data_IF_680433165974
#
_entry.id   IF_680433165974
#
_cell.length_a   1.000
_cell.length_b   1.000
_cell.length_c   1.000
_cell.angle_alpha   90.00
_cell.angle_beta   90.00
_cell.angle_gamma   90.00
#
_symmetry.space_group_name_H-M   'P 1'
#
loop_
_entity.id
_entity.type
_entity.pdbx_description
1 polymer ?
#
# COMPACT_ATOMS: atom_id res chain seq x y z
N UNK A 1 -8.16 2.21 12.35
CA UNK A 1 -7.65 2.98 12.40
C UNK A 1 -7.87 3.57 10.68
N UNK A 2 -7.95 4.83 10.53
CA UNK A 2 -7.91 5.51 9.20
C UNK A 2 -6.30 5.11 8.58
N UNK A 3 -5.60 4.76 7.37
CA UNK A 3 -4.49 4.99 6.91
C UNK A 3 -4.12 6.29 6.14
N UNK A 4 -3.47 6.87 6.45
CA UNK A 4 -2.94 8.28 6.20
C UNK A 4 -3.10 9.10 7.67
N UNK A 5 -1.92 9.35 8.34
CA UNK A 5 -1.88 9.59 9.59
C UNK A 5 -2.27 11.26 9.81
N UNK A 6 -3.04 11.68 10.03
CA UNK A 6 -3.37 13.11 10.36
C UNK A 6 -2.66 14.09 11.71
N UNK A 7 -2.67 15.17 11.10
CA UNK A 7 -1.71 16.04 12.16
C UNK A 7 -2.75 16.35 13.30
N UNK A 8 -2.13 15.98 14.55
CA UNK A 8 -3.15 16.15 16.02
C UNK A 8 -3.26 18.40 15.98
N UNK A 9 -2.08 18.89 15.05
CA UNK A 9 -2.22 20.28 15.03
C UNK A 9 -3.28 21.01 14.31
N UNK A 10 -3.66 20.00 13.20
CA UNK A 10 -4.57 20.21 11.77
C UNK A 10 -5.93 21.03 12.28
N UNK A 11 -6.43 21.36 11.61
CA UNK A 11 -8.07 22.17 12.16
C UNK A 11 -9.10 22.01 10.60
N UNK A 12 -10.19 21.62 11.28
CA UNK A 12 -11.07 21.59 10.12
C UNK A 12 -11.03 19.92 9.00
N UNK A 13 -11.91 20.33 8.53
CA UNK A 13 -11.79 18.79 7.46
C UNK A 13 -10.25 18.04 7.33
N UNK A 14 -10.45 16.85 8.39
CA UNK A 14 -9.40 16.27 8.32
C UNK A 14 -8.65 15.62 6.79
N UNK A 15 -9.62 15.51 5.94
CA UNK A 15 -9.19 15.19 4.28
C UNK A 15 -8.59 16.25 3.96
N UNK A 16 -8.35 17.46 4.61
CA UNK A 16 -7.66 18.35 3.61
C UNK A 16 -6.21 18.58 3.86
N UNK A 17 -5.53 17.76 4.96
CA UNK A 17 -4.28 18.65 5.56
C UNK A 17 -3.08 18.78 4.48
N UNK A 18 -3.42 17.97 3.21
CA UNK A 18 -2.52 18.05 2.27
C UNK A 18 -1.24 17.47 2.23
N UNK A 19 -1.05 16.47 3.05
CA UNK A 19 0.39 15.96 3.67
C UNK A 19 0.13 14.29 3.32
N UNK A 20 1.02 14.11 2.52
CA UNK A 20 1.40 12.83 2.19
C UNK A 20 1.79 11.60 3.16
N UNK A 21 0.82 11.27 4.15
CA UNK A 21 0.95 10.67 5.28
C UNK A 21 0.97 9.07 6.31
N UNK A 22 0.38 8.47 4.31
CA UNK A 22 0.62 7.06 4.27
C UNK A 22 1.62 6.11 4.77
N UNK A 23 3.07 7.02 4.59
CA UNK A 23 3.97 5.95 4.91
C UNK A 23 5.20 7.13 5.91
N UNK A 24 5.71 6.32 7.09
CA UNK A 24 6.89 7.78 7.51
C UNK A 24 8.34 6.82 7.26
N UNK A 25 9.23 7.68 6.89
CA UNK A 25 10.67 7.46 7.02
C UNK A 25 11.80 6.93 8.09
N UNK A 26 12.05 6.10 8.36
CA UNK A 26 12.31 5.69 9.39
C UNK A 26 13.26 6.43 10.03
N UNK A 27 13.98 7.18 9.12
CA UNK A 27 15.66 7.75 8.95
C UNK A 27 15.06 9.54 9.81
N UNK A 28 13.68 9.43 9.60
CA UNK A 28 13.40 11.20 9.55
C UNK A 28 12.37 11.24 11.14
N UNK A 29 11.67 9.65 11.32
CA UNK A 29 10.94 9.63 12.35
C UNK A 29 11.19 10.35 13.79
N UNK A 30 12.02 9.92 14.80
CA UNK A 30 12.40 10.77 15.67
C UNK A 30 12.40 12.20 15.41
N UNK A 31 12.68 13.05 15.07
CA UNK A 31 12.73 14.40 14.54
C UNK A 31 11.99 14.65 13.74
N UNK A 32 10.86 13.97 13.30
CA UNK A 32 9.44 14.80 12.78
C UNK A 32 8.49 15.25 13.71
N UNK A 33 8.00 16.63 13.08
CA UNK A 33 7.15 17.38 14.05
C UNK A 33 5.80 16.51 13.67
N UNK A 34 5.05 15.37 13.08
CA UNK A 34 4.25 15.06 12.91
C UNK A 34 4.16 13.59 13.30
N UNK A 35 5.34 12.81 13.61
CA UNK A 35 5.89 11.53 14.00
C UNK A 35 6.40 11.29 15.54
N UNK A 36 7.46 12.29 15.76
CA UNK A 36 8.45 12.49 16.81
C UNK A 36 7.57 12.30 18.29
N UNK A 37 6.22 13.17 18.43
CA UNK A 37 5.37 12.89 19.60
C UNK A 37 5.06 11.93 19.60
N UNK A 38 4.30 10.95 18.75
CA UNK A 38 3.72 10.04 18.89
C UNK A 38 4.15 8.91 19.00
N UNK A 39 6.06 8.88 18.72
CA UNK A 39 6.47 7.74 18.83
C UNK A 39 7.18 7.68 19.93
N UNK A 40 6.93 9.01 20.55
CA UNK A 40 7.70 8.87 22.49
C UNK A 40 6.67 8.59 22.97
N UNK A 41 5.44 9.38 23.16
CA UNK A 41 4.44 8.86 23.68
C UNK A 41 4.07 7.00 23.61
N UNK A 42 4.72 6.41 22.76
CA UNK A 42 4.37 4.70 22.45
C UNK A 42 3.22 4.66 22.08
N UNK A 43 2.65 5.44 20.97
CA UNK A 43 1.89 5.22 19.84
C UNK A 43 2.18 4.45 18.79
N UNK A 44 2.31 3.47 19.08
CA UNK A 44 3.46 2.08 18.23
C UNK A 44 2.14 1.12 18.14
N UNK A 45 1.71 1.29 16.57
CA UNK A 45 0.50 -0.54 16.42
C UNK A 45 1.16 -1.01 15.34
N UNK A 46 0.55 -2.29 15.28
CA UNK A 46 1.22 -3.31 13.70
C UNK A 46 -0.02 -2.92 13.13
N UNK A 47 0.19 -2.51 12.01
CA UNK A 47 -0.53 -2.56 10.78
C UNK A 47 -0.17 -4.10 9.94
N UNK A 48 -1.52 -4.83 10.06
CA UNK A 48 -1.85 -6.03 9.53
C UNK A 48 -2.42 -6.09 7.89
N UNK A 49 -1.76 -7.13 7.51
CA UNK A 49 -2.43 -7.67 6.03
C UNK A 49 -1.73 -8.89 4.99
N UNK A 50 -2.36 -9.08 3.88
CA UNK A 50 -1.79 -9.77 3.29
C UNK A 50 -0.96 -10.36 2.76
N UNK A 51 -0.72 -9.08 2.54
CA UNK A 51 0.76 -8.66 1.94
C UNK A 51 0.69 -7.18 0.93
N UNK A 52 1.46 -6.81 0.15
CA UNK A 52 1.12 -5.43 -0.08
C UNK A 52 1.68 -5.43 -1.78
N UNK A 53 1.03 -4.10 -2.22
CA UNK A 53 1.62 -4.33 -3.95
C UNK A 53 2.70 -3.68 -3.53
N UNK A 54 3.49 -3.63 -5.10
CA UNK A 54 4.82 -2.92 -5.35
C UNK A 54 4.96 -2.89 -7.02
N UNK A 55 5.39 -1.35 -6.99
CA UNK A 55 5.62 -1.28 -8.92
C UNK A 55 7.34 -1.16 -9.18
N UNK A 56 7.60 -2.31 -10.08
CA UNK A 56 9.12 -1.43 -9.59
C UNK A 56 9.22 -0.18 -10.76
N UNK A 57 9.63 0.70 -9.72
CA UNK A 57 10.28 1.79 -9.98
C UNK A 57 11.72 2.22 -10.54
N UNK A 58 12.16 1.39 -10.15
CA UNK A 58 14.21 1.21 -10.28
C UNK A 58 14.67 1.14 -11.47
N UNK A 59 13.57 1.09 -12.91
CA UNK A 59 13.54 0.99 -14.33
C UNK A 59 12.92 2.15 -14.66
N UNK A 60 13.53 2.93 -15.41
CA UNK A 60 12.87 4.20 -16.07
C UNK A 60 11.80 3.62 -17.27
N UNK A 61 10.69 3.58 -16.65
CA UNK A 61 8.95 2.93 -17.48
C UNK A 61 8.45 3.74 -17.04
N UNK A 62 6.81 3.80 -17.99
CA UNK A 62 5.86 4.87 -18.09
C UNK A 62 5.43 4.34 -16.84
N UNK A 63 4.39 5.46 -15.61
CA UNK A 63 3.56 4.41 -14.59
C UNK A 63 3.19 3.25 -14.94
N UNK A 64 1.86 3.63 -16.01
CA UNK A 64 1.14 2.65 -16.73
C UNK A 64 1.60 1.13 -16.51
N UNK A 65 3.22 0.99 -17.05
CA UNK A 65 3.69 0.42 -18.15
C UNK A 65 4.72 -0.63 -17.16
N UNK A 66 5.04 -0.02 -15.69
CA UNK A 66 5.34 -0.58 -14.69
C UNK A 66 4.68 -1.95 -14.25
N UNK A 67 5.77 -3.10 -14.43
CA UNK A 67 5.30 -4.47 -13.70
C UNK A 67 4.78 -4.49 -12.12
N UNK A 68 3.80 -4.88 -11.55
CA UNK A 68 3.14 -4.68 -10.35
C UNK A 68 3.61 -5.77 -10.13
N UNK A 69 3.93 -5.82 -8.54
CA UNK A 69 4.19 -7.52 -7.91
C UNK A 69 2.98 -7.70 -6.47
N UNK A 70 2.80 -8.52 -6.47
CA UNK A 70 2.17 -8.92 -4.71
C UNK A 70 3.29 -9.52 -3.85
N UNK A 71 3.30 -8.86 -2.63
CA UNK A 71 4.59 -9.07 -2.07
C UNK A 71 3.58 -9.51 -0.60
N UNK A 72 4.55 -10.45 -0.07
CA UNK A 72 3.78 -11.08 1.16
C UNK A 72 4.49 -12.03 2.11
N UNK A 73 4.18 -12.75 3.29
CA UNK A 73 5.40 -13.44 4.17
C UNK A 73 4.87 -14.78 3.02
N UNK A 74 6.21 -15.57 3.26
CA UNK A 74 5.76 -17.16 3.17
C UNK A 74 4.90 -17.85 3.84
N UNK A 75 4.16 -18.49 2.91
CA UNK A 75 2.80 -19.56 3.44
C UNK A 75 3.29 -20.72 3.54
N UNK A 76 2.71 -21.61 4.69
CA UNK A 76 2.43 -23.11 4.44
C UNK A 76 2.20 -23.69 3.56
N UNK A 77 2.83 -24.53 3.02
CA UNK A 77 2.91 -25.48 1.78
C UNK A 77 1.29 -25.35 0.46
N UNK A 78 0.29 -25.50 1.97
CA UNK A 78 -0.86 -26.00 1.28
C UNK A 78 -2.02 -24.58 1.38
N UNK A 79 -1.41 -23.42 1.56
CA UNK A 79 -2.08 -21.90 1.58
C UNK A 79 -1.44 -21.21 0.36
N UNK A 80 -2.19 -20.90 -0.58
CA UNK A 80 -1.66 -19.97 -2.06
C UNK A 80 -1.85 -18.28 -1.72
N UNK A 81 -1.69 -17.37 -1.66
CA UNK A 81 -1.80 -16.43 -1.30
C UNK A 81 -2.80 -15.77 -2.84
N UNK A 82 -2.65 -16.21 -3.98
CA UNK A 82 -3.14 -16.38 -5.36
C UNK A 82 -4.85 -16.85 -5.45
N UNK A 83 -4.86 -18.10 -4.47
CA UNK A 83 -6.56 -18.76 -4.17
C UNK A 83 -6.68 -18.73 -2.70
N UNK A 84 -7.82 -18.08 -2.12
CA UNK A 84 -8.10 -17.89 -1.06
C UNK A 84 -9.27 -19.15 -1.19
N UNK A 85 -9.36 -19.92 -1.68
CA UNK A 85 -10.19 -21.47 -1.79
C UNK A 85 -9.02 -22.40 -1.28
N UNK A 86 -8.18 -22.07 -0.47
CA UNK A 86 -6.68 -23.13 -0.36
C UNK A 86 -6.50 -22.32 1.44
N UNK A 87 -7.55 -21.39 1.49
CA UNK A 87 -7.07 -20.81 3.02
C UNK A 87 -8.08 -21.65 4.22
N UNK A 88 -7.34 -22.06 4.92
CA UNK A 88 -7.97 -22.94 5.87
C UNK A 88 -7.76 -22.12 7.29
N UNK A 89 -8.53 -21.02 7.56
CA UNK A 89 -8.32 -20.60 8.72
C UNK A 89 -8.70 -20.70 10.13
N UNK A 90 -9.23 -22.26 10.12
CA UNK A 90 -9.50 -22.89 11.47
C UNK A 90 -7.95 -24.07 11.94
N UNK A 91 -7.26 -24.29 10.82
CA UNK A 91 -5.73 -25.19 11.08
C UNK A 91 -4.65 -24.40 10.95
N UNK A 92 -4.18 -24.06 9.61
CA UNK A 92 -2.80 -23.22 9.10
C UNK A 92 -2.98 -21.95 9.32
N UNK A 93 -3.74 -21.07 9.33
CA UNK A 93 -4.52 -19.71 9.07
C UNK A 93 -4.45 -19.33 7.75
N UNK A 94 -3.40 -17.83 7.82
CA UNK A 94 -2.26 -17.41 7.27
C UNK A 94 -1.69 -16.29 7.23
N UNK A 95 0.11 -16.34 7.30
CA UNK A 95 0.83 -15.87 7.74
C UNK A 95 0.73 -14.53 7.28
N UNK A 96 0.31 -14.03 7.95
CA UNK A 96 -0.49 -12.19 8.19
C UNK A 96 1.39 -11.55 7.85
N UNK A 97 1.12 -10.56 6.82
CA UNK A 97 2.43 -9.30 6.57
C UNK A 97 1.91 -8.70 8.04
N UNK A 98 2.91 -8.58 8.83
CA UNK A 98 2.83 -7.75 9.90
C UNK A 98 3.84 -6.34 10.14
N UNK A 99 3.46 -4.77 9.89
CA UNK A 99 4.08 -3.64 9.50
C UNK A 99 3.82 -3.22 11.08
N UNK A 100 5.31 -2.76 11.47
CA UNK A 100 5.63 -1.64 12.14
C UNK A 100 4.79 0.03 11.66
N UNK A 101 3.84 0.00 12.32
CA UNK A 101 3.40 1.40 12.15
C UNK A 101 3.17 2.41 13.70
N UNK A 102 3.04 3.47 13.47
CA UNK A 102 2.31 4.53 14.48
C UNK A 102 1.44 4.82 13.96
N UNK A 103 0.47 5.45 15.41
CA UNK A 103 -0.60 5.82 15.12
C UNK A 103 -0.92 7.34 15.93
N UNK A 104 -1.57 8.25 15.49
CA UNK A 104 -1.92 9.38 16.30
C UNK A 104 -4.12 9.85 16.58
N UNK A 105 -4.07 10.12 17.60
CA UNK A 105 -5.65 10.91 17.71
C UNK A 105 -5.94 11.64 17.22
N UNK A 106 -6.13 12.17 16.03
CA UNK A 106 -6.85 13.82 15.95
C UNK A 106 -8.27 14.28 16.62
N UNK A 107 -8.68 15.37 16.76
CA UNK A 107 -9.72 15.34 17.34
C UNK A 107 -10.38 16.69 16.83
N UNK A 108 -11.60 16.71 16.61
CA UNK A 108 -12.26 17.88 16.26
C UNK A 108 -12.75 19.04 16.55
N UNK A 109 -13.59 19.97 16.43
CA UNK A 109 -14.11 20.94 16.85
C UNK A 109 -15.00 20.26 17.85
N UNK A 110 -15.85 19.72 17.68
CA UNK A 110 -16.89 19.01 18.39
C UNK A 110 -16.24 18.20 18.97
N UNK A 111 -15.22 17.62 19.30
CA UNK A 111 -14.38 16.74 20.71
C UNK A 111 -14.22 15.35 19.73
N UNK A 112 -14.84 15.07 18.32
CA UNK A 112 -14.64 13.89 17.68
C UNK A 112 -13.82 13.42 17.43
N UNK A 113 -13.30 12.06 17.80
CA UNK A 113 -11.78 11.56 18.15
C UNK A 113 -11.58 10.43 16.72
N UNK A 114 -10.15 10.77 15.66
CA UNK A 114 -10.10 10.10 14.62
C UNK A 114 -8.87 9.56 14.71
N UNK A 115 -8.82 7.94 14.93
CA UNK A 115 -7.49 7.57 14.69
C UNK A 115 -7.07 7.01 13.41
N UNK A 116 -5.85 7.81 13.44
CA UNK A 116 -5.32 7.21 12.02
C UNK A 116 -3.59 6.99 12.40
N UNK A 117 -3.32 6.06 11.17
CA UNK A 117 -2.02 5.37 11.50
C UNK A 117 -1.21 5.52 9.94
N UNK A 118 0.21 5.44 10.12
CA UNK A 118 1.06 5.23 9.08
C UNK A 118 2.12 4.18 9.14
N UNK A 119 2.52 3.39 8.18
CA UNK A 119 3.28 2.60 7.91
C UNK A 119 5.09 3.13 8.02
N UNK A 120 5.35 2.77 8.88
CA UNK A 120 7.17 3.39 8.48
C UNK A 120 7.86 2.23 7.65
N UNK A 121 8.47 2.98 7.13
CA UNK A 121 9.90 1.92 5.79
C UNK A 121 11.10 2.96 6.09
N UNK A 122 11.60 1.56 5.53
CA UNK A 122 13.43 2.32 5.54
C UNK A 122 13.95 1.84 3.95
N UNK A 123 15.09 2.03 3.97
CA UNK A 123 15.46 1.32 2.91
C UNK A 123 15.67 -0.26 2.44
N UNK A 124 15.59 -0.50 1.28
CA UNK A 124 15.31 -2.04 1.24
C UNK A 124 16.60 -2.69 0.99
N UNK A 125 16.59 -3.81 1.14
CA UNK A 125 17.84 -5.28 0.83
C UNK A 125 17.78 -5.10 -0.18
N UNK A 126 19.18 -5.70 -0.73
CA UNK A 126 19.84 -6.06 -1.61
C UNK A 126 18.76 -7.11 -2.61
N UNK A 127 17.69 -8.24 -2.15
CA UNK A 127 17.09 -9.24 -2.32
C UNK A 127 15.38 -8.59 -3.42
N UNK A 128 15.39 -7.04 -2.70
CA UNK A 128 14.50 -5.93 -3.23
C UNK A 128 14.71 -4.74 -4.18
N UNK A 129 15.65 -4.43 -3.83
CA UNK A 129 16.36 -3.42 -4.22
C UNK A 129 16.13 -2.89 -5.88
N UNK A 130 15.96 -4.29 -6.82
CA UNK A 130 15.77 -4.60 -8.34
C UNK A 130 14.26 -3.96 -8.46
N UNK A 131 13.38 -3.60 -7.51
CA UNK A 131 12.14 -3.42 -7.27
C UNK A 131 11.60 -2.28 -7.12
N UNK A 132 12.21 -1.88 -5.94
CA UNK A 132 11.68 -0.31 -5.24
C UNK A 132 12.75 -0.50 -4.10
N UNK A 133 13.48 0.78 -3.93
CA UNK A 133 14.30 1.34 -3.08
C UNK A 133 13.71 1.46 -1.57
N UNK A 134 12.41 1.28 -1.04
CA UNK A 134 11.89 1.38 0.14
C UNK A 134 11.03 0.23 0.21
N UNK A 135 11.14 -0.74 1.42
CA UNK A 135 10.46 -1.55 2.38
C UNK A 135 9.54 -1.14 3.47
N UNK A 136 8.42 -1.70 3.53
CA UNK A 136 7.68 -1.30 4.85
C UNK A 136 8.67 -2.28 5.93
N UNK A 137 8.59 -1.29 7.46
CA UNK A 137 9.27 -2.53 8.51
C UNK A 137 8.39 -3.48 8.97
N UNK A 138 8.66 -4.39 8.08
CA UNK A 138 8.15 -5.97 8.83
C UNK A 138 8.83 -7.01 10.11
N UNK A 139 7.90 -6.83 11.08
CA UNK A 139 8.18 -7.66 12.00
C UNK A 139 8.14 -9.02 11.79
N UNK A 140 9.03 -9.63 11.92
CA UNK A 140 9.27 -11.20 11.39
C UNK A 140 8.35 -11.91 11.95
N UNK A 141 9.00 -11.64 13.31
CA UNK A 141 8.63 -12.54 14.37
C UNK A 141 7.48 -12.15 15.56
N UNK A 142 7.43 -13.17 16.82
CA UNK A 142 6.25 -12.63 17.65
C UNK A 142 7.03 -11.80 18.48
N UNK A 143 8.25 -12.22 18.68
CA UNK A 143 8.82 -11.23 19.64
C UNK A 143 9.45 -9.97 18.96
N UNK A 144 9.53 -9.92 17.91
CA UNK A 144 9.51 -8.40 17.14
C UNK A 144 8.07 -7.92 17.12
N UNK A 145 7.03 -8.07 17.21
CA UNK A 145 5.59 -7.86 17.35
C UNK A 145 5.32 -7.49 19.21
N UNK A 146 5.74 -8.53 19.66
CA UNK A 146 5.66 -8.44 21.32
C UNK A 146 6.52 -7.16 22.13
N UNK A 147 7.92 -6.79 21.09
CA UNK A 147 8.59 -5.58 21.73
C UNK A 147 8.35 -4.51 20.89
N UNK A 148 7.67 -4.59 19.67
CA UNK A 148 7.45 -3.52 19.00
C UNK A 148 6.06 -2.63 19.82
N UNK A 149 5.15 -3.74 20.30
CA UNK A 149 3.61 -2.82 20.90
C UNK A 149 3.97 -2.51 22.63
N UNK A 150 4.88 -3.22 22.97
CA UNK A 150 5.63 -3.01 24.60
C UNK A 150 6.53 -1.90 24.88
N UNK A 151 5.81 -0.12 24.59
CA UNK A 151 6.35 0.85 24.65
C UNK A 151 6.80 1.28 26.12
N UNK A 152 6.58 0.59 27.22
CA UNK A 152 6.75 0.22 28.52
C UNK A 152 7.95 -0.33 28.69
N UNK A 153 8.51 -1.51 28.18
CA UNK A 153 9.41 -1.99 28.21
C UNK A 153 10.67 -1.76 27.24
N UNK A 154 10.02 -1.64 26.20
CA UNK A 154 10.78 -0.96 25.28
C UNK A 154 10.86 0.29 24.45
N UNK A 155 11.79 1.30 24.71
CA UNK A 155 12.14 3.07 24.88
C UNK A 155 12.03 2.91 23.44
N UNK A 156 11.45 4.12 23.00
CA UNK A 156 11.81 4.48 21.13
C UNK A 156 13.41 4.09 20.90
N UNK A 157 14.08 4.93 21.02
CA UNK A 157 15.60 4.19 20.60
C UNK A 157 15.80 3.01 20.55
N UNK A 158 15.34 2.07 21.37
CA UNK A 158 15.53 0.55 21.14
C UNK A 158 14.38 0.13 20.12
N UNK A 159 13.48 0.37 20.09
CA UNK A 159 12.23 0.18 19.11
C UNK A 159 13.12 0.43 17.79
N UNK A 160 13.82 1.41 17.70
CA UNK A 160 14.02 2.10 16.14
C UNK A 160 15.51 1.19 15.72
N UNK A 161 15.94 1.08 16.11
CA UNK A 161 17.08 0.03 16.34
C UNK A 161 17.47 -1.44 16.07
N UNK A 162 15.60 -2.20 16.75
CA UNK A 162 15.59 -3.31 16.30
C UNK A 162 14.98 -3.48 14.43
N UNK A 163 14.21 -2.47 14.47
CA UNK A 163 14.02 -2.76 12.74
C UNK A 163 14.90 -3.12 12.00
N UNK A 164 14.26 -4.19 10.83
CA UNK A 164 15.54 -4.33 9.62
C UNK A 164 15.03 -5.02 8.49
N UNK A 165 15.74 -4.64 7.46
CA UNK A 165 15.14 -5.28 6.15
C UNK A 165 14.46 -6.73 6.71
N UNK A 166 13.34 -7.14 6.25
CA UNK A 166 13.03 -8.38 6.21
C UNK A 166 13.41 -9.16 5.37
N UNK A 167 14.06 -10.36 5.32
CA UNK A 167 14.42 -11.20 4.25
C UNK A 167 13.33 -12.47 4.07
N UNK A 168 12.78 -12.85 4.66
CA UNK A 168 11.61 -13.58 4.68
C UNK A 168 10.78 -13.07 3.56
N UNK A 169 10.54 -11.90 3.29
CA UNK A 169 9.41 -11.74 1.89
C UNK A 169 9.37 -12.33 0.68
N UNK A 170 8.75 -13.00 0.20
CA UNK A 170 8.11 -13.48 -1.13
C UNK A 170 7.81 -12.62 -1.65
N UNK A 171 7.60 -12.61 -3.42
CA UNK A 171 6.50 -11.82 -4.07
C UNK A 171 6.64 -12.56 -5.72
N UNK A 172 5.61 -12.43 -6.28
CA UNK A 172 5.17 -12.90 -7.57
C UNK A 172 4.45 -11.35 -8.38
N UNK A 173 4.94 -11.77 -9.61
CA UNK A 173 4.07 -10.44 -10.85
C UNK A 173 2.15 -10.92 -10.45
N UNK A 174 2.00 -9.16 -10.75
CA UNK A 174 0.21 -9.72 -10.76
C UNK A 174 -0.08 -8.47 -11.89
N UNK A 175 -1.12 -8.45 -12.59
CA UNK A 175 -1.98 -8.15 -13.47
C UNK A 175 -2.10 -6.64 -13.09
N UNK A 176 -2.40 -5.63 -13.84
CA UNK A 176 -2.26 -3.95 -13.95
C UNK A 176 -3.61 -4.07 -13.47
N UNK A 177 -4.40 -5.03 -13.32
CA UNK A 177 -5.45 -4.68 -12.45
C UNK A 177 -5.69 -3.87 -11.27
N UNK A 178 -4.79 -3.70 -11.00
CA UNK A 178 -4.29 -3.15 -9.15
C UNK A 178 -3.59 -1.62 -9.64
N UNK A 179 -3.75 -1.54 -10.01
CA UNK A 179 -3.27 -0.11 -10.67
C UNK A 179 -4.99 0.96 -10.31
N UNK A 180 -5.83 0.45 -10.92
CA UNK A 180 -7.25 1.21 -10.27
C UNK A 180 -7.63 0.42 -9.05
N UNK A 181 -7.36 1.57 -7.81
CA UNK A 181 -7.57 0.91 -6.45
C UNK A 181 -8.81 0.71 -6.80
N UNK A 182 -10.06 1.07 -6.98
CA UNK A 182 -11.66 0.85 -7.31
C UNK A 182 -11.68 -0.63 -7.74
N UNK A 183 -10.46 -1.50 -7.90
CA UNK A 183 -10.87 -3.01 -8.39
C UNK A 183 -10.54 -3.60 -6.80
N UNK A 184 -11.19 -4.23 -6.60
CA UNK A 184 -11.22 -5.19 -5.18
C UNK A 184 -11.16 -7.14 -5.42
N UNK A 185 -11.69 -7.68 -7.12
CA UNK A 185 -11.55 -8.58 -6.91
C UNK A 185 -10.55 -9.72 -6.69
N UNK A 186 -10.48 -10.78 -6.66
CA UNK A 186 -9.72 -11.80 -6.46
C UNK A 186 -8.37 -11.98 -7.54
N UNK A 187 -9.25 -11.65 -8.78
CA UNK A 187 -7.91 -11.31 -9.56
C UNK A 187 -6.89 -10.27 -9.44
N UNK A 188 -7.24 -9.45 -8.35
CA UNK A 188 -5.78 -8.54 -7.86
C UNK A 188 -4.70 -9.62 -7.49
N UNK A 189 -4.88 -10.24 -6.78
CA UNK A 189 -3.70 -11.30 -5.99
C UNK A 189 -3.48 -12.24 -7.40
N UNK A 190 -4.13 -12.61 -8.15
CA UNK A 190 -3.57 -13.34 -9.25
C UNK A 190 -2.09 -13.74 -9.72
N UNK A 191 -1.56 -14.56 -9.51
CA UNK A 191 -0.15 -14.46 -10.32
C UNK A 191 0.01 -14.58 -11.48
N UNK A 192 0.88 -13.64 -12.45
CA UNK A 192 0.85 -13.96 -14.25
C UNK A 192 2.38 -14.60 -14.01
N UNK A 193 2.59 -14.59 -15.27
CA UNK A 193 3.87 -15.49 -15.84
C UNK A 193 4.52 -14.04 -16.29
N UNK A 194 5.38 -14.37 -15.89
CA UNK A 194 6.88 -13.00 -16.26
C UNK A 194 6.81 -13.07 -17.70
N UNK A 195 6.42 -11.73 -18.33
CA UNK A 195 6.71 -10.99 -19.44
C UNK A 195 5.31 -11.43 -20.08
N UNK A 196 3.91 -12.05 -19.74
CA UNK A 196 2.56 -11.56 -20.53
C UNK A 196 2.51 -10.46 -20.43
N UNK A 197 2.50 -9.41 -20.91
CA UNK A 197 1.63 -8.14 -21.47
C UNK A 197 0.22 -8.71 -21.61
N UNK A 198 -0.62 -8.56 -20.81
CA UNK A 198 -1.95 -8.77 -20.58
C UNK A 198 -2.98 -7.59 -21.51
N UNK A 199 -4.42 -7.56 -21.87
CA UNK A 199 -4.64 -6.65 -22.74
C UNK A 199 -4.91 -5.43 -22.06
N UNK A 200 -4.27 -4.40 -23.04
CA UNK A 200 -5.08 -2.93 -22.34
C UNK A 200 -6.58 -2.78 -22.01
N UNK A 201 -6.85 -2.78 -20.84
CA UNK A 201 -8.28 -2.48 -20.32
C UNK A 201 -8.86 -1.63 -22.11
N UNK A 202 -10.14 -1.73 -22.31
CA UNK A 202 -10.69 -1.35 -23.33
C UNK A 202 -11.29 0.34 -22.93
N UNK A 203 -10.07 1.37 -23.33
CA UNK A 203 -10.68 2.73 -23.44
C UNK A 203 -12.55 2.67 -23.58
N UNK A 204 -12.43 2.91 -22.04
CA UNK A 204 -14.14 2.94 -21.91
C UNK A 204 -15.24 3.30 -22.86
N UNK A 205 -15.98 2.27 -23.15
CA UNK A 205 -17.01 2.66 -24.43
C UNK A 205 -17.82 4.46 -24.65
N UNK A 206 -17.27 5.15 -23.79
CA UNK A 206 -17.48 6.69 -23.94
C UNK A 206 -16.83 7.41 -25.31
N UNK A 207 -15.63 6.58 -25.20
CA UNK A 207 -14.03 6.64 -26.50
C UNK A 207 -14.89 6.59 -27.78
N UNK A 208 -16.09 5.17 -27.54
CA UNK A 208 -16.59 5.07 -28.83
C UNK A 208 -17.96 5.76 -29.51
N UNK A 209 -18.63 6.46 -28.46
CA UNK A 209 -19.53 7.37 -28.69
C UNK A 209 -19.42 8.72 -29.05
N UNK A 210 -17.66 9.01 -29.15
CA UNK A 210 -16.85 9.91 -29.20
C UNK A 210 -17.04 10.09 -30.92
N UNK A 211 -16.38 8.86 -31.56
CA UNK A 211 -16.10 8.49 -32.64
C UNK A 211 -17.43 8.18 -33.37
N UNK A 212 -17.96 7.56 -32.73
CA UNK A 212 -19.41 7.35 -33.72
C UNK A 212 -20.83 9.25 -34.17
N UNK A 213 -20.21 10.30 -33.03
CA UNK A 213 -21.16 11.60 -33.28
C UNK A 213 -20.07 11.90 -34.16
N UNK A 214 -18.46 12.25 -34.44
CA UNK A 214 -17.71 12.50 -35.37
C UNK A 214 -18.18 12.33 -37.08
N UNK A 215 -18.82 10.88 -37.25
CA UNK A 215 -18.97 10.38 -38.03
C UNK A 215 -20.42 10.97 -38.83
N UNK A 216 -21.04 11.05 -37.59
CA UNK A 216 -22.76 11.85 -38.18
C UNK A 216 -22.82 13.66 -38.94
N UNK A 217 -21.55 14.04 -38.20
CA UNK A 217 -21.16 15.61 -38.73
C UNK A 217 -20.48 15.85 -39.75
N UNK A 218 -20.34 14.60 -40.54
CA UNK A 218 -19.21 14.31 -42.40
C UNK A 218 -20.39 14.00 -43.06
N UNK A 219 -21.09 13.85 -42.80
CA UNK A 219 -22.77 13.13 -43.79
C UNK A 219 -23.69 14.08 -44.13
N UNK A 220 -23.80 15.24 -43.48
CA UNK A 220 -25.07 16.18 -43.09
C UNK A 220 -24.40 17.43 -43.73
N UNK A 221 -23.67 17.64 -45.00
CA UNK A 221 -23.68 18.42 -46.03
C UNK A 221 -23.33 18.43 -47.28
N UNK A 222 -24.65 17.98 -47.08
CA UNK A 222 -25.56 17.49 -48.49
C UNK A 222 -25.85 19.14 -49.41
N UNK A 223 -25.44 19.22 -50.50
CA UNK A 223 -25.62 20.49 -51.43
C UNK A 223 -26.86 21.05 -51.18
N UNK A 224 -27.59 22.23 -51.04
CA UNK A 224 -28.87 22.67 -51.55
C UNK A 224 -28.47 23.77 -53.06
N UNK A 225 -28.75 23.26 -53.91
CA UNK A 225 -28.67 24.61 -54.68
C UNK A 225 -30.39 25.06 -55.33
N UNK A 226 -30.05 26.08 -55.32
CA UNK A 226 -31.23 27.04 -56.20
C UNK A 226 -30.81 28.69 -55.41
#
# INVERSE_FOLDING_TARGET
>A
MMWSMVPRWHKGDYKKHGLTTNNCRLESLAMSKLYGAPFKAGQRCIVLSEGFYEWQTTKVLKASDRPAFFVHMPQNEKVRMDDKTTWNLKEDGINLLKMAGLFDVWEDENGDKLYSYTVITFESNEKFSPIHHRLPAILDTEADVTAWLDYKRVGANRALNMLKPSEAIEWYPVSSLVNNSSNKSSECNKQIEPGQSQPTTPKSKLMQSWLIVKKRKFDDIDDDPK
#
